data_IF_727236596144
#
_entry.id   IF_727236596144
#
_cell.length_a   1.000
_cell.length_b   1.000
_cell.length_c   1.000
_cell.angle_alpha   90.00
_cell.angle_beta   90.00
_cell.angle_gamma   90.00
#
_symmetry.space_group_name_H-M   'P 1'
#
loop_
_entity.id
_entity.type
_entity.pdbx_description
1 polymer ?
#
# COMPACT_ATOMS: atom_id res chain seq x y z
N UNK A 1 -28.59 5.54 38.95
CA UNK A 1 -27.80 6.68 37.50
C UNK A 1 -26.68 6.82 38.19
N UNK A 2 -25.68 7.06 38.83
CA UNK A 2 -24.27 7.47 39.22
C UNK A 2 -23.53 6.37 38.97
N UNK A 3 -24.06 5.15 39.27
CA UNK A 3 -23.25 3.81 38.21
C UNK A 3 -22.91 4.20 36.81
N UNK A 4 -23.97 4.58 36.40
CA UNK A 4 -24.34 4.53 34.52
C UNK A 4 -23.19 5.76 34.02
N UNK A 5 -23.22 6.78 34.66
CA UNK A 5 -22.30 7.65 34.28
C UNK A 5 -21.14 6.98 34.53
N UNK A 6 -20.43 6.58 35.69
CA UNK A 6 -19.47 5.94 35.47
C UNK A 6 -18.92 5.32 34.77
N UNK A 7 -19.85 4.16 34.17
CA UNK A 7 -19.39 3.16 33.21
C UNK A 7 -19.46 3.83 31.69
N UNK A 8 -20.11 4.95 31.45
CA UNK A 8 -19.99 5.49 30.32
C UNK A 8 -18.79 6.83 30.31
N UNK A 9 -18.46 6.87 31.41
CA UNK A 9 -16.99 7.77 31.72
C UNK A 9 -15.68 6.94 31.46
N UNK A 10 -15.92 5.82 31.78
CA UNK A 10 -15.09 4.29 31.89
C UNK A 10 -14.88 4.09 30.19
N UNK A 11 -16.10 3.89 29.36
CA UNK A 11 -15.94 3.27 28.11
C UNK A 11 -15.59 4.46 27.49
N UNK A 12 -15.73 5.81 27.80
CA UNK A 12 -15.09 6.71 26.85
C UNK A 12 -13.42 6.77 27.05
N UNK A 13 -13.21 6.69 28.46
CA UNK A 13 -11.66 6.34 28.47
C UNK A 13 -11.08 5.66 27.68
N UNK A 14 -11.39 4.64 27.94
CA UNK A 14 -10.70 2.78 27.09
C UNK A 14 -10.83 3.61 25.75
N UNK A 15 -11.52 4.10 25.26
CA UNK A 15 -11.78 4.69 23.62
C UNK A 15 -11.19 5.95 22.80
N UNK A 16 -10.82 6.39 23.94
CA UNK A 16 -9.70 7.56 23.83
C UNK A 16 -8.44 7.60 23.86
N UNK A 17 -7.86 6.24 24.87
CA UNK A 17 -6.29 6.09 25.19
C UNK A 17 -5.65 4.78 23.77
N UNK A 18 -6.52 4.58 23.03
CA UNK A 18 -6.32 3.48 22.13
C UNK A 18 -5.02 4.13 20.85
N UNK A 19 -5.00 5.22 19.94
CA UNK A 19 -4.61 6.32 19.57
C UNK A 19 -3.29 6.26 20.41
N UNK A 20 -3.23 7.09 21.26
CA UNK A 20 -1.94 7.89 21.57
C UNK A 20 -0.68 6.28 21.57
N UNK A 21 -1.10 4.87 22.37
CA UNK A 21 -0.34 3.62 22.34
C UNK A 21 0.18 3.55 20.91
N UNK A 22 -0.84 3.38 19.86
CA UNK A 22 -0.46 3.03 18.47
C UNK A 22 0.53 3.82 18.07
N UNK A 23 0.36 5.28 17.94
CA UNK A 23 1.23 6.06 17.64
C UNK A 23 3.02 5.93 18.34
N UNK A 24 2.78 5.36 19.64
CA UNK A 24 4.21 5.14 20.28
C UNK A 24 4.57 3.76 19.98
N UNK A 25 3.74 3.17 19.56
CA UNK A 25 4.46 1.76 18.97
C UNK A 25 4.79 1.97 17.65
N UNK A 26 3.92 2.34 16.86
CA UNK A 26 4.96 3.34 15.49
C UNK A 26 5.80 3.70 15.58
N UNK A 27 5.76 4.52 16.24
CA UNK A 27 7.27 5.53 16.53
C UNK A 27 8.72 4.81 16.91
N UNK A 28 8.56 3.64 17.63
CA UNK A 28 9.78 2.54 17.81
C UNK A 28 9.72 1.59 16.82
N UNK A 29 8.77 0.97 15.70
CA UNK A 29 8.48 0.51 14.88
C UNK A 29 9.27 0.90 13.92
N UNK A 30 9.43 2.52 13.61
CA UNK A 30 9.08 3.75 12.27
C UNK A 30 9.92 2.52 10.74
N UNK A 31 10.97 2.39 11.12
CA UNK A 31 12.01 1.89 10.52
C UNK A 31 11.82 0.74 9.48
N UNK A 32 10.94 -0.44 10.63
CA UNK A 32 10.19 -1.40 10.03
C UNK A 32 9.38 -1.40 9.54
N UNK A 33 8.38 -0.51 9.27
CA UNK A 33 7.12 0.20 8.94
C UNK A 33 7.22 0.77 7.97
N UNK A 34 8.17 1.65 7.35
CA UNK A 34 8.56 1.97 6.75
C UNK A 34 9.34 1.36 5.45
N UNK A 35 10.22 0.53 5.61
CA UNK A 35 10.67 -0.54 5.29
C UNK A 35 9.40 -1.44 4.36
N UNK A 36 8.49 -2.00 5.10
CA UNK A 36 7.43 -2.76 4.69
C UNK A 36 6.47 -2.09 3.22
N UNK A 37 6.79 -0.80 3.66
CA UNK A 37 5.70 0.18 2.50
C UNK A 37 6.22 0.59 1.54
N UNK A 38 7.54 0.95 1.91
CA UNK A 38 8.24 0.98 0.20
C UNK A 38 8.72 -0.15 -0.21
N UNK A 39 8.94 -1.52 -0.15
CA UNK A 39 8.79 -2.68 -0.56
C UNK A 39 7.59 -2.78 -1.50
N UNK A 40 6.64 -2.34 -0.49
CA UNK A 40 5.30 -2.65 -1.33
C UNK A 40 5.02 -1.62 -2.48
N UNK A 41 5.33 -0.47 -2.20
CA UNK A 41 5.29 0.65 -3.49
C UNK A 41 6.28 0.05 -4.27
N UNK A 42 7.57 -0.16 -4.17
CA UNK A 42 8.64 -0.28 -5.35
C UNK A 42 8.03 -1.92 -5.87
N UNK A 43 7.64 -2.72 -5.76
CA UNK A 43 6.88 -3.86 -6.76
C UNK A 43 5.89 -3.38 -7.44
N UNK A 44 4.52 -2.67 -6.52
CA UNK A 44 3.69 -2.02 -7.11
C UNK A 44 4.04 -0.90 -8.37
N UNK A 45 4.75 -0.62 -8.27
CA UNK A 45 5.36 0.43 -9.59
C UNK A 45 5.85 -0.33 -10.32
N UNK A 46 6.85 -1.67 -10.15
CA UNK A 46 7.45 -2.41 -10.88
C UNK A 46 6.06 -3.07 -11.52
N UNK A 47 5.15 -3.83 -10.67
CA UNK A 47 4.01 -4.21 -11.89
C UNK A 47 3.64 -3.73 -12.94
N UNK A 48 3.22 -2.28 -12.55
CA UNK A 48 2.53 -1.06 -13.42
C UNK A 48 3.33 -0.62 -14.33
N UNK A 49 4.78 -0.80 -13.94
CA UNK A 49 5.70 -0.56 -15.23
C UNK A 49 5.64 -1.69 -16.19
N UNK A 50 5.95 -2.69 -15.89
CA UNK A 50 5.73 -3.53 -16.72
C UNK A 50 4.57 -4.09 -17.18
N UNK A 51 3.47 -3.59 -16.89
CA UNK A 51 1.80 -3.42 -17.64
C UNK A 51 1.77 -2.53 -18.34
N UNK A 52 2.04 -1.31 -18.65
CA UNK A 52 2.20 0.07 -19.07
C UNK A 52 2.64 -0.41 -20.38
N UNK A 53 4.46 -1.18 -20.41
CA UNK A 53 4.95 -1.61 -21.59
C UNK A 53 4.64 -2.03 -22.60
N UNK A 54 4.99 -1.16 -24.22
CA UNK A 54 4.66 -1.34 -24.84
C UNK A 54 4.92 -3.26 -25.59
N UNK A 55 3.83 -3.86 -25.98
CA UNK A 55 3.82 -5.57 -26.44
C UNK A 55 5.31 -5.58 -26.81
N UNK A 56 6.15 -4.89 -27.47
CA UNK A 56 7.10 -5.08 -28.37
C UNK A 56 8.73 -5.11 -27.19
N UNK A 57 8.50 -4.35 -26.24
CA UNK A 57 9.49 -4.31 -25.21
C UNK A 57 9.18 -5.21 -24.28
N UNK A 58 7.58 -6.21 -24.12
CA UNK A 58 7.55 -6.97 -23.43
C UNK A 58 8.03 -8.23 -23.99
N UNK A 59 7.79 -8.46 -25.25
CA UNK A 59 7.94 -9.92 -26.35
C UNK A 59 9.78 -9.99 -26.36
N UNK A 60 10.35 -8.44 -26.38
CA UNK A 60 12.15 -8.50 -26.50
C UNK A 60 12.11 -8.70 -24.77
N UNK A 61 12.28 -8.19 -23.94
CA UNK A 61 12.50 -8.20 -23.09
C UNK A 61 12.46 -9.93 -22.02
N UNK A 62 11.39 -10.39 -22.06
CA UNK A 62 10.35 -11.60 -21.30
C UNK A 62 10.12 -11.49 -20.11
N UNK A 63 8.78 -11.58 -19.07
CA UNK A 63 8.69 -10.92 -17.74
C UNK A 63 9.57 -11.58 -16.67
N UNK A 64 10.24 -13.26 -17.24
CA UNK A 64 11.09 -13.63 -16.09
C UNK A 64 12.22 -13.11 -16.19
N UNK A 65 12.98 -12.09 -17.18
CA UNK A 65 14.12 -11.03 -17.53
C UNK A 65 13.92 -10.10 -16.95
N UNK A 66 12.65 -9.57 -17.03
CA UNK A 66 11.95 -8.38 -16.40
C UNK A 66 12.48 -8.43 -14.62
N UNK A 67 11.79 -9.47 -14.51
CA UNK A 67 11.74 -10.40 -12.62
C UNK A 67 13.03 -10.12 -12.11
N UNK A 68 14.17 -10.90 -12.76
CA UNK A 68 15.39 -10.72 -12.02
C UNK A 68 16.00 -9.95 -12.54
N UNK A 69 16.08 -8.98 -13.62
CA UNK A 69 16.85 -7.72 -13.93
C UNK A 69 16.46 -6.37 -13.11
N UNK A 70 15.02 -6.28 -13.02
CA UNK A 70 14.42 -4.91 -12.75
C UNK A 70 13.75 -5.17 -11.25
N UNK A 71 12.85 -6.42 -11.40
CA UNK A 71 12.52 -6.65 -10.00
C UNK A 71 12.95 -6.81 -9.03
N UNK A 72 13.94 -7.72 -8.88
CA UNK A 72 15.42 -8.34 -7.68
C UNK A 72 15.90 -7.11 -8.13
N UNK A 73 17.11 -6.94 -9.21
CA UNK A 73 18.28 -6.35 -9.13
C UNK A 73 18.11 -4.68 -8.46
N UNK A 74 16.69 -4.35 -8.35
CA UNK A 74 16.85 -2.60 -8.03
C UNK A 74 16.35 -2.19 -6.73
N UNK A 75 16.46 -3.56 -6.20
CA UNK A 75 15.12 -3.45 -4.56
C UNK A 75 16.21 -2.45 -3.77
N UNK A 76 15.17 -1.73 -3.51
CA UNK A 76 15.43 -0.29 -2.10
C UNK A 76 15.38 -0.98 -0.56
N UNK A 77 15.02 -1.60 -0.43
CA UNK A 77 14.99 -2.33 0.60
C UNK A 77 15.97 -3.83 0.87
N UNK A 78 17.31 -3.35 1.29
CA UNK A 78 18.07 -4.77 1.57
C UNK A 78 17.75 -6.37 2.38
N UNK A 79 16.80 -5.33 3.60
CA UNK A 79 16.99 -6.72 4.93
C UNK A 79 15.08 -7.39 4.09
N UNK A 80 14.83 -7.28 2.56
CA UNK A 80 13.65 -8.23 1.90
C UNK A 80 14.60 -8.63 0.60
N UNK A 81 13.96 -10.22 1.22
CA UNK A 81 13.94 -11.28 -0.01
C UNK A 81 13.04 -11.21 -0.65
N UNK A 82 12.59 -10.61 -1.77
CA UNK A 82 11.38 -10.33 -2.80
C UNK A 82 10.58 -11.76 -3.07
N UNK A 83 11.41 -12.36 -3.23
CA UNK A 83 10.96 -14.31 -3.42
C UNK A 83 10.14 -14.21 -2.11
N UNK A 84 10.79 -14.34 -1.34
CA UNK A 84 10.05 -14.90 -0.18
C UNK A 84 9.04 -13.39 0.85
N UNK A 85 8.85 -12.64 0.48
CA UNK A 85 7.88 -11.90 0.61
C UNK A 85 7.02 -12.04 -0.32
N UNK A 86 7.19 -12.19 -1.44
CA UNK A 86 5.94 -12.85 -2.16
C UNK A 86 5.45 -13.92 -2.29
N UNK A 87 5.57 -14.92 -0.59
CA UNK A 87 5.60 -15.94 -0.68
C UNK A 87 5.98 -17.46 -1.41
N UNK A 88 6.92 -17.09 -2.44
CA UNK A 88 7.84 -17.94 -3.42
C UNK A 88 8.66 -18.78 -2.31
N UNK A 89 8.55 -20.28 -2.50
CA UNK A 89 9.32 -21.21 -1.94
C UNK A 89 10.71 -21.19 -2.65
N UNK A 90 11.82 -21.86 -2.13
CA UNK A 90 13.40 -21.98 -2.53
C UNK A 90 13.89 -21.15 -3.55
N UNK A 91 13.87 -20.34 -3.82
CA UNK A 91 14.17 -19.12 -4.91
C UNK A 91 12.94 -19.08 -6.11
N UNK A 92 12.11 -20.00 -5.84
CA UNK A 92 11.39 -19.94 -7.16
C UNK A 92 10.49 -18.41 -7.60
N UNK A 93 10.10 -18.31 -9.06
CA UNK A 93 10.48 -16.98 -9.71
C UNK A 93 8.21 -16.86 -10.13
N UNK A 94 7.73 -16.35 -10.08
CA UNK A 94 6.52 -16.25 -10.94
C UNK A 94 6.43 -16.79 -12.20
N UNK A 95 5.66 -17.66 -12.72
CA UNK A 95 5.74 -18.07 -14.11
C UNK A 95 5.58 -17.25 -15.40
N UNK A 96 4.33 -15.87 -15.04
CA UNK A 96 4.13 -14.95 -15.72
C UNK A 96 3.96 -13.88 -15.02
N UNK A 97 3.17 -12.45 -15.41
CA UNK A 97 3.19 -11.27 -15.07
C UNK A 97 2.12 -11.61 -14.19
N UNK A 98 1.25 -12.36 -14.66
CA UNK A 98 -0.29 -12.57 -13.96
C UNK A 98 -0.26 -12.93 -12.38
N UNK A 99 0.86 -13.82 -12.43
CA UNK A 99 0.98 -14.78 -11.42
C UNK A 99 1.70 -13.75 -10.41
N UNK A 100 2.50 -13.01 -10.59
CA UNK A 100 3.55 -12.13 -10.13
C UNK A 100 2.53 -11.17 -9.39
N UNK A 101 1.66 -10.59 -10.02
CA UNK A 101 0.81 -9.32 -10.01
C UNK A 101 -0.35 -10.21 -8.75
N UNK A 102 -0.73 -11.26 -8.95
CA UNK A 102 -2.25 -12.04 -7.93
C UNK A 102 -1.32 -12.30 -6.69
N UNK A 103 0.32 -12.48 -6.75
CA UNK A 103 0.55 -12.60 -5.48
C UNK A 103 0.92 -11.17 -4.47
N UNK A 104 1.96 -10.38 -5.47
CA UNK A 104 2.32 -9.01 -5.09
C UNK A 104 0.75 -8.20 -4.19
N UNK A 105 -0.18 -8.54 -5.27
CA UNK A 105 -1.50 -7.88 -4.60
C UNK A 105 -2.16 -8.07 -3.28
N UNK A 106 -1.62 -9.79 -3.21
CA UNK A 106 -2.87 -10.28 -1.80
C UNK A 106 -1.53 -10.00 -0.56
N UNK A 107 -0.46 -10.38 -1.24
CA UNK A 107 0.92 -9.99 0.25
C UNK A 107 0.73 -8.46 0.16
N UNK A 108 0.09 -7.49 -0.30
CA UNK A 108 0.25 -6.00 -0.15
C UNK A 108 -0.70 -5.31 0.74
N UNK A 109 -2.01 -5.84 0.45
CA UNK A 109 -3.13 -5.59 1.21
C UNK A 109 -3.11 -6.34 2.32
N UNK A 110 -2.64 -7.79 2.70
CA UNK A 110 -2.10 -8.50 4.16
C UNK A 110 -1.02 -7.61 4.81
N UNK A 111 -0.21 -7.32 4.67
CA UNK A 111 0.40 -6.63 4.85
C UNK A 111 -0.47 -5.23 5.54
N UNK A 112 -0.93 -4.00 4.37
CA UNK A 112 -1.00 -2.88 4.79
C UNK A 112 -2.37 -3.17 6.01
N UNK A 113 -3.39 -4.37 5.48
CA UNK A 113 -4.15 -5.13 6.75
C UNK A 113 -3.60 -4.84 8.44
N UNK A 114 -2.52 -5.59 8.08
CA UNK A 114 -1.70 -5.79 9.25
C UNK A 114 -1.13 -5.07 10.16
N UNK A 115 -0.66 -4.00 9.28
CA UNK A 115 -0.08 -2.36 9.52
C UNK A 115 -1.18 -1.79 10.53
N UNK A 116 -2.09 -1.68 9.46
CA UNK A 116 -3.25 -1.13 9.79
C UNK A 116 -4.10 -1.14 11.35
N UNK A 117 -4.16 -2.45 11.49
CA UNK A 117 -4.33 -3.14 12.39
C UNK A 117 -3.76 -3.06 13.71
N UNK A 118 -2.28 -3.48 13.79
CA UNK A 118 -1.19 -2.97 14.77
C UNK A 118 -1.04 -1.68 15.22
N UNK A 119 -0.79 -1.03 14.37
CA UNK A 119 -0.35 0.57 14.79
C UNK A 119 -1.31 1.80 13.90
N UNK A 120 -2.39 1.51 13.30
CA UNK A 120 -3.64 2.35 12.84
C UNK A 120 -3.02 2.50 11.34
N UNK A 121 -3.82 3.49 10.25
CA UNK A 121 -3.12 3.81 9.52
C UNK A 121 -2.10 4.73 9.32
N UNK A 122 -0.83 4.18 8.70
CA UNK A 122 0.33 4.98 8.36
C UNK A 122 0.36 6.22 7.50
N UNK A 123 -0.59 7.46 7.91
CA UNK A 123 -0.44 8.05 6.51
C UNK A 123 0.96 8.74 6.56
N UNK A 124 0.90 9.74 5.45
CA UNK A 124 2.41 10.51 5.25
C UNK A 124 2.59 11.28 6.43
N UNK A 125 1.02 12.06 7.38
CA UNK A 125 1.42 12.65 8.67
C UNK A 125 1.98 12.15 9.96
N UNK A 126 2.02 10.98 9.62
CA UNK A 126 1.97 9.83 11.10
C UNK A 126 3.63 9.31 10.77
N UNK A 127 3.88 8.72 9.28
CA UNK A 127 5.58 8.02 9.56
C UNK A 127 6.40 9.51 9.33
N UNK A 128 7.25 9.22 10.21
CA UNK A 128 8.36 10.79 10.17
C UNK A 128 9.79 10.18 9.53
N UNK A 129 9.82 9.15 8.77
CA UNK A 129 10.98 8.60 7.99
C UNK A 129 10.82 8.41 6.76
N UNK A 130 11.99 8.31 6.19
CA UNK A 130 11.95 7.65 4.70
C UNK A 130 11.47 8.19 3.10
N UNK A 131 10.96 7.43 2.33
CA UNK A 131 10.69 7.93 1.19
C UNK A 131 9.01 8.74 1.13
N UNK A 132 8.00 8.46 1.88
CA UNK A 132 6.94 8.90 2.57
C UNK A 132 6.95 10.59 2.86
N UNK A 133 7.96 10.77 3.28
CA UNK A 133 8.12 12.37 3.42
C UNK A 133 7.46 13.18 2.39
N UNK A 134 7.49 12.67 1.08
CA UNK A 134 7.40 13.68 -0.35
C UNK A 134 6.47 12.82 -1.05
N UNK A 135 5.77 11.72 -0.39
CA UNK A 135 4.89 10.82 -1.46
C UNK A 135 3.55 11.34 -1.05
N UNK A 136 3.17 11.85 -2.07
CA UNK A 136 1.64 11.95 -2.16
C UNK A 136 0.89 10.59 -2.50
N UNK A 137 0.56 9.85 -1.85
CA UNK A 137 0.17 8.96 -1.84
C UNK A 137 0.80 7.49 -1.19
N UNK A 138 0.76 7.64 0.17
CA UNK A 138 0.97 6.77 1.38
C UNK A 138 -0.36 5.84 0.87
N UNK A 139 0.05 4.56 0.52
CA UNK A 139 -0.53 3.26 0.80
C UNK A 139 -1.89 2.99 -0.20
N UNK A 140 -2.75 4.06 -1.18
CA UNK A 140 -3.83 3.38 -1.65
C UNK A 140 -3.42 2.81 -3.55
N UNK A 141 -2.59 2.83 -4.01
CA UNK A 141 -2.37 2.23 -5.34
C UNK A 141 -2.81 0.62 -5.00
N UNK A 142 -2.70 0.30 -3.76
CA UNK A 142 -2.57 -1.26 -3.44
C UNK A 142 -3.55 -2.25 -3.40
N UNK A 143 -5.00 -1.49 -4.19
CA UNK A 143 -6.13 -1.78 -4.16
C UNK A 143 -6.42 -1.41 -5.83
N UNK A 144 -7.11 -2.77 -6.46
CA UNK A 144 -7.74 -2.91 -7.05
C UNK A 144 -6.87 -4.48 -8.43
N UNK A 145 -7.14 -5.45 -8.18
CA UNK A 145 -7.49 -6.58 -8.61
C UNK A 145 -8.10 -8.00 -7.86
N UNK A 146 -8.07 -7.61 -6.88
CA UNK A 146 -9.65 -8.97 -6.13
C UNK A 146 -10.05 -8.10 -5.28
N UNK A 147 -11.23 -8.80 -5.33
CA UNK A 147 -12.65 -8.39 -4.22
C UNK A 147 -12.30 -9.05 -3.15
N UNK A 148 -11.73 -9.60 -2.76
CA UNK A 148 -11.56 -11.01 -1.83
C UNK A 148 -11.44 -10.28 -0.49
N UNK A 149 -11.01 -8.83 -0.94
CA UNK A 149 -10.15 -8.53 0.89
C UNK A 149 -11.37 -6.80 0.77
N UNK A 150 -12.18 -6.38 0.28
CA UNK A 150 -13.27 -5.46 0.22
C UNK A 150 -14.17 -5.04 1.24
N UNK A 151 -14.48 -6.32 1.88
CA UNK A 151 -15.50 -6.22 2.88
C UNK A 151 -14.58 -5.74 3.90
N UNK A 152 -13.09 -6.19 4.29
CA UNK A 152 -12.19 -5.94 5.35
C UNK A 152 -11.69 -4.71 5.24
N UNK A 153 -11.28 -4.20 3.66
CA UNK A 153 -10.61 -3.20 3.51
C UNK A 153 -11.51 -1.62 3.79
N UNK A 154 -12.92 -1.95 3.03
CA UNK A 154 -14.26 -0.66 3.56
C UNK A 154 -14.15 -0.74 5.06
N UNK A 155 -14.45 -2.02 5.74
CA UNK A 155 -14.62 -1.61 7.45
C UNK A 155 -13.34 -0.98 8.04
N UNK A 156 -11.84 -1.08 7.60
CA UNK A 156 -11.00 -0.93 8.17
C UNK A 156 -10.66 0.72 7.94
N UNK A 157 -10.84 1.09 7.10
CA UNK A 157 -10.28 2.90 5.89
C UNK A 157 -11.29 3.79 6.97
N UNK A 158 -12.92 3.23 6.87
CA UNK A 158 -14.00 3.45 6.97
C UNK A 158 -13.81 3.98 9.11
N UNK A 159 -13.17 3.17 9.38
CA UNK A 159 -12.94 3.02 11.09
C UNK A 159 -11.48 4.46 11.09
N UNK A 160 -10.90 4.13 10.49
CA UNK A 160 -9.27 4.96 10.81
C UNK A 160 -10.20 6.38 9.83
N UNK A 161 -10.44 6.63 9.16
CA UNK A 161 -10.77 7.69 8.56
C UNK A 161 -11.85 8.70 9.98
N UNK A 162 -12.86 8.09 10.27
CA UNK A 162 -13.61 8.18 11.84
C UNK A 162 -12.55 8.81 13.10
N UNK A 163 -11.50 7.62 13.14
CA UNK A 163 -10.60 8.47 13.62
C UNK A 163 -9.45 9.15 13.85
N UNK A 164 -9.33 9.98 12.17
CA UNK A 164 -8.29 10.69 12.23
C UNK A 164 -7.62 10.37 11.60
N UNK A 165 -6.66 8.94 11.65
CA UNK A 165 -5.52 8.52 11.28
C UNK A 165 -5.37 8.43 9.82
N UNK A 166 -7.11 8.49 8.81
CA UNK A 166 -6.88 8.36 7.38
C UNK A 166 -7.83 9.68 7.34
N UNK A 167 -6.81 10.57 6.68
CA UNK A 167 -7.50 11.72 5.67
C UNK A 167 -9.17 11.55 5.11
N UNK A 168 -10.33 12.82 5.10
CA UNK A 168 -10.96 12.60 3.94
C UNK A 168 -10.44 12.40 3.08
N UNK A 169 -9.41 13.35 2.19
CA UNK A 169 -8.66 13.27 0.84
C UNK A 169 -8.38 11.82 0.69
N UNK A 170 -7.76 11.10 1.18
CA UNK A 170 -6.69 9.08 1.20
C UNK A 170 -8.29 8.81 1.55
N UNK A 171 -9.05 8.71 2.10
CA UNK A 171 -10.28 7.76 2.34
C UNK A 171 -11.40 8.20 0.87
N UNK A 172 -11.23 9.29 0.76
CA UNK A 172 -12.21 9.04 -0.74
C UNK A 172 -11.40 8.89 -1.92
N UNK A 173 -10.02 9.08 -2.03
CA UNK A 173 -9.52 7.97 -2.98
C UNK A 173 -9.37 6.37 -3.01
N UNK A 174 -9.35 5.90 -1.76
CA UNK A 174 -9.81 4.92 -1.65
C UNK A 174 -11.05 4.40 -1.98
N UNK A 175 -12.07 5.26 -1.89
CA UNK A 175 -13.23 4.92 -2.38
C UNK A 175 -13.52 4.84 -3.86
N UNK A 176 -13.21 5.75 -4.44
CA UNK A 176 -12.44 5.89 -5.64
C UNK A 176 -12.27 4.72 -6.52
N UNK A 177 -11.10 4.15 -6.18
CA UNK A 177 -10.48 3.14 -6.47
C UNK A 177 -11.22 1.89 -6.36
N UNK A 178 -11.78 1.22 -5.11
CA UNK A 178 -12.86 0.67 -4.32
C UNK A 178 -14.25 0.51 -5.90
N UNK A 179 -14.65 2.02 -5.89
CA UNK A 179 -15.59 1.70 -6.88
C UNK A 179 -15.61 0.98 -8.55
N UNK A 180 -14.21 0.80 -8.76
CA UNK A 180 -13.41 1.16 -10.33
C UNK A 180 -13.74 -0.74 -10.54
N UNK A 181 -13.30 -1.33 -9.83
CA UNK A 181 -13.22 -2.82 -9.45
C UNK A 181 -12.59 -3.81 -10.72
N UNK A 182 -12.03 -2.76 -11.69
CA UNK A 182 -11.64 -3.01 -13.03
C UNK A 182 -9.80 -2.43 -13.21
N UNK A 183 -9.78 -3.07 -13.85
CA UNK A 183 -7.74 -2.30 -14.63
C UNK A 183 -7.89 -0.44 -14.55
N UNK A 184 -7.51 -0.16 -13.82
CA UNK A 184 -7.19 1.27 -13.64
C UNK A 184 -6.75 2.04 -15.43
N UNK A 185 -7.63 2.89 -15.80
CA UNK A 185 -7.41 3.16 -17.52
C UNK A 185 -6.49 4.26 -17.50
N UNK A 186 -6.36 4.74 -18.47
CA UNK A 186 -5.51 6.38 -18.53
C UNK A 186 -6.20 7.38 -18.59
N UNK A 187 -7.36 7.39 -18.59
CA UNK A 187 -7.94 8.29 -18.01
C UNK A 187 -8.25 8.37 -16.09
N UNK A 188 -7.97 6.93 -15.22
CA UNK A 188 -8.45 7.30 -14.16
C UNK A 188 -6.66 7.58 -13.36
N UNK A 189 -5.60 7.59 -14.18
CA UNK A 189 -4.41 7.65 -14.11
C UNK A 189 -4.44 9.45 -14.41
N UNK A 190 -4.66 9.78 -15.09
CA UNK A 190 -5.10 11.31 -15.24
C UNK A 190 -5.96 12.27 -14.42
N UNK A 191 -6.72 11.22 -13.68
CA UNK A 191 -8.17 12.08 -12.86
C UNK A 191 -7.06 11.53 -11.50
N UNK A 192 -6.33 11.14 -11.50
CA UNK A 192 -5.27 10.24 -9.90
C UNK A 192 -4.05 11.26 -9.90
N UNK A 193 -3.55 12.17 -11.27
CA UNK A 193 -2.44 12.81 -11.25
C UNK A 193 -3.16 14.14 -10.86
N UNK A 194 -4.14 14.56 -11.46
CA UNK A 194 -5.23 15.81 -11.50
C UNK A 194 -5.26 16.33 -9.92
N UNK A 195 -6.12 14.99 -9.52
CA UNK A 195 -6.72 15.43 -8.01
C UNK A 195 -6.23 14.53 -6.69
N UNK A 196 -5.44 13.74 -6.99
CA UNK A 196 -4.45 13.06 -6.30
C UNK A 196 -3.45 13.64 -5.78
N UNK A 197 -2.75 14.22 -6.47
CA UNK A 197 -1.35 15.04 -6.94
C UNK A 197 -0.07 13.96 -7.10
N UNK A 198 -0.93 12.84 -7.75
CA UNK A 198 0.55 11.65 -7.68
C UNK A 198 0.87 11.58 -9.07
N UNK A 199 2.03 11.49 -9.31
CA UNK A 199 2.69 11.44 -10.52
C UNK A 199 2.89 10.04 -10.56
N UNK A 200 1.69 9.27 -11.71
CA UNK A 200 1.92 7.77 -11.81
C UNK A 200 2.98 7.54 -13.31
N UNK A 201 2.54 8.00 -14.08
CA UNK A 201 3.26 8.57 -15.21
C UNK A 201 4.91 8.78 -15.14
N UNK A 202 6.12 8.16 -15.64
CA UNK A 202 7.39 8.52 -15.47
C UNK A 202 7.53 9.06 -16.67
N UNK A 203 7.46 10.13 -16.80
CA UNK A 203 8.35 11.03 -17.72
C UNK A 203 9.85 10.41 -17.63
N UNK A 204 10.70 10.34 -18.85
CA UNK A 204 11.85 9.73 -19.04
C UNK A 204 13.09 9.98 -18.71
N UNK A 205 12.62 11.11 -17.47
CA UNK A 205 14.09 11.63 -16.49
C UNK A 205 14.38 11.02 -15.52
N UNK A 206 13.80 9.97 -14.72
CA UNK A 206 14.62 8.91 -13.84
C UNK A 206 15.38 8.43 -14.73
N UNK A 207 16.45 8.98 -14.87
CA UNK A 207 18.28 7.93 -14.94
C UNK A 207 18.07 7.09 -13.56
N UNK A 208 17.54 6.00 -13.70
CA UNK A 208 18.48 4.71 -12.83
C UNK A 208 19.88 4.90 -13.03
#
# INVERSE_FOLDING_TARGET
MKHLYFCVILLCSVAGFCQPEKDALLEADNLKVDEMITMAQYLDRCATNYFIKPAEEKANMGFSRYYREIVIGYSPVPSYNIPEYLGYKDGAEPINNDAFMDALYSTNIEMLLTVTEKYGYPSCERMRAGAFKNATCGSMIFIIRSDAYDKKLKAIFKRENKQGNLSDKEYNHFKFIMKRKKLITDADIEWLEKNAGVKMRITDNVKL
#
